data_IF_510231032699
#
_entry.id   IF_510231032699
#
_cell.length_a   1.000
_cell.length_b   1.000
_cell.length_c   1.000
_cell.angle_alpha   90.00
_cell.angle_beta   90.00
_cell.angle_gamma   90.00
#
_symmetry.space_group_name_H-M   'P 1'
#
loop_
_entity.id
_entity.type
_entity.pdbx_description
1 polymer ?
#
# COMPACT_ATOMS: atom_id res chain seq x y z
N UNK A 1 -12.03 16.40 9.85
CA UNK A 1 -11.38 14.72 9.66
C UNK A 1 -12.25 14.17 8.81
N UNK A 2 -11.51 13.90 7.49
CA UNK A 2 -12.34 12.83 6.74
C UNK A 2 -12.35 11.28 6.64
N UNK A 3 -13.33 11.00 6.06
CA UNK A 3 -13.78 9.27 6.47
C UNK A 3 -13.83 8.60 4.90
N UNK A 4 -13.07 7.63 5.16
CA UNK A 4 -13.54 7.25 3.88
C UNK A 4 -13.34 5.38 3.50
N UNK A 5 -13.99 4.96 2.43
CA UNK A 5 -13.52 3.45 2.45
C UNK A 5 -13.03 3.20 1.02
N UNK A 6 -12.62 1.76 0.67
CA UNK A 6 -11.55 1.07 -0.28
C UNK A 6 -12.68 -0.17 -1.09
N UNK A 7 -13.38 0.31 -1.73
CA UNK A 7 -14.16 -0.28 -2.74
C UNK A 7 -13.16 -1.71 -3.80
N UNK A 8 -13.08 -3.02 -3.63
CA UNK A 8 -12.50 -3.53 -4.22
C UNK A 8 -13.67 -4.39 -5.24
N UNK A 9 -13.32 -4.77 -6.57
CA UNK A 9 -14.28 -5.80 -7.27
C UNK A 9 -13.31 -6.29 -8.00
N UNK A 10 -13.61 -7.73 -7.85
CA UNK A 10 -12.67 -8.72 -8.34
C UNK A 10 -12.90 -9.34 -9.45
N UNK A 11 -12.43 -9.77 -9.98
CA UNK A 11 -12.93 -10.30 -11.65
C UNK A 11 -13.70 -11.37 -11.62
N UNK A 12 -14.06 -11.95 -10.62
CA UNK A 12 -15.58 -12.58 -10.49
C UNK A 12 -16.41 -11.41 -10.81
N UNK A 13 -16.62 -10.52 -10.49
CA UNK A 13 -16.99 -9.52 -9.93
C UNK A 13 -17.89 -9.49 -8.50
N UNK A 14 -17.38 -10.23 -7.39
CA UNK A 14 -17.69 -10.14 -5.80
C UNK A 14 -16.99 -8.34 -5.67
N UNK A 15 -17.16 -8.05 -4.96
CA UNK A 15 -17.49 -7.03 -3.98
C UNK A 15 -17.04 -6.61 -2.68
N UNK A 16 -15.98 -6.26 -2.41
CA UNK A 16 -15.47 -6.02 -1.08
C UNK A 16 -14.93 -4.74 -0.70
N UNK A 17 -15.47 -4.23 0.33
CA UNK A 17 -15.19 -2.71 0.99
C UNK A 17 -14.98 -3.07 2.48
N UNK A 18 -13.68 -1.64 2.61
CA UNK A 18 -13.52 -1.85 3.43
C UNK A 18 -14.03 -1.57 5.14
N UNK A 19 -13.61 -1.19 5.60
CA UNK A 19 -14.31 -0.38 7.09
C UNK A 19 -13.95 0.66 6.89
N UNK A 20 -15.30 2.20 7.44
CA UNK A 20 -14.94 3.45 7.24
C UNK A 20 -13.83 3.78 8.05
N UNK A 21 -12.81 4.20 7.45
CA UNK A 21 -11.13 4.88 8.28
C UNK A 21 -11.69 6.06 8.77
N UNK A 22 -11.17 6.56 9.53
CA UNK A 22 -12.25 7.97 10.06
C UNK A 22 -10.34 8.91 10.35
N UNK A 23 -9.62 9.82 9.18
CA UNK A 23 -8.80 10.49 9.11
C UNK A 23 -8.26 10.36 7.91
N UNK A 24 -7.84 11.62 7.57
CA UNK A 24 -7.32 11.93 6.17
C UNK A 24 -7.48 11.33 4.83
N UNK A 25 -8.71 10.72 4.48
CA UNK A 25 -9.29 9.95 3.55
C UNK A 25 -9.30 10.80 2.28
N UNK A 26 -8.75 12.40 2.14
CA UNK A 26 -8.85 12.99 0.95
C UNK A 26 -7.65 12.72 0.07
N UNK A 27 -7.60 12.76 -1.00
CA UNK A 27 -6.56 12.91 -2.51
C UNK A 27 -5.46 13.82 -1.87
N UNK A 28 -4.49 13.54 -1.62
CA UNK A 28 -3.06 13.95 -1.19
C UNK A 28 -3.06 14.21 0.78
N UNK A 29 -4.11 13.33 1.15
CA UNK A 29 -3.80 12.93 2.32
C UNK A 29 -3.17 11.23 2.32
N UNK A 30 -3.66 10.69 3.80
CA UNK A 30 -3.42 8.77 3.59
C UNK A 30 -3.77 8.55 2.13
N UNK A 31 -5.28 8.97 1.08
CA UNK A 31 -5.67 8.16 0.35
C UNK A 31 -4.68 8.19 -0.60
N UNK A 32 -3.66 9.19 -0.99
CA UNK A 32 -2.69 9.13 -2.01
C UNK A 32 -2.13 7.67 -2.04
N UNK A 33 -1.51 7.09 -0.97
CA UNK A 33 -1.20 5.42 -0.99
C UNK A 33 -1.90 4.89 -2.15
N UNK A 34 -3.48 4.91 -2.14
CA UNK A 34 -4.37 4.29 -2.33
C UNK A 34 -4.26 4.70 -4.38
N UNK A 35 -3.92 5.92 -4.65
CA UNK A 35 -3.90 5.99 -6.08
C UNK A 35 -2.54 5.03 -6.69
N UNK A 36 -1.42 5.49 -5.55
CA UNK A 36 0.23 4.79 -5.75
C UNK A 36 -0.20 3.66 -6.43
N UNK A 37 -0.83 2.91 -4.99
CA UNK A 37 -1.13 1.40 -5.51
C UNK A 37 -1.34 0.49 -7.04
N UNK A 38 -2.73 2.04 -7.15
CA UNK A 38 -3.46 1.48 -8.05
C UNK A 38 -2.57 1.80 -9.28
N UNK A 39 -2.16 2.97 -9.88
CA UNK A 39 -1.36 3.25 -10.77
C UNK A 39 -0.23 2.37 -10.72
N UNK A 40 -0.09 1.54 -10.28
CA UNK A 40 1.35 0.47 -10.13
C UNK A 40 1.07 -0.67 -10.56
N UNK A 41 -0.52 -0.62 -10.39
CA UNK A 41 -1.05 -2.11 -10.86
C UNK A 41 -1.11 -3.39 -9.62
N UNK A 42 -0.64 -2.43 -8.79
CA UNK A 42 -0.43 -3.61 -7.29
C UNK A 42 -2.10 -4.14 -7.01
N UNK A 43 -3.19 -3.66 -7.50
CA UNK A 43 -4.42 -4.12 -7.01
C UNK A 43 -4.52 -5.30 -7.65
N UNK A 44 -4.49 -6.31 -8.26
CA UNK A 44 -3.99 -7.18 -9.04
C UNK A 44 -5.33 -8.86 -8.76
N UNK A 45 -5.38 -9.15 -7.47
CA UNK A 45 -6.04 -9.63 -6.94
C UNK A 45 -7.08 -9.48 -5.60
N UNK A 46 -7.75 -10.50 -4.89
CA UNK A 46 -7.94 -9.78 -3.80
C UNK A 46 -7.25 -10.20 -2.72
N UNK A 47 -5.95 -11.08 -2.20
CA UNK A 47 -5.16 -10.85 -1.36
C UNK A 47 -4.33 -9.66 -1.80
N UNK A 48 -3.60 -9.19 -2.64
CA UNK A 48 -3.15 -8.15 -2.87
C UNK A 48 -4.62 -6.80 -2.50
N UNK A 49 -5.42 -6.53 -2.22
CA UNK A 49 -5.95 -5.90 -1.87
C UNK A 49 -6.56 -5.92 -0.20
N UNK A 50 -6.76 -7.10 0.08
CA UNK A 50 -6.57 -7.76 1.91
C UNK A 50 -5.48 -6.90 2.46
N UNK A 51 -3.95 -7.75 1.92
CA UNK A 51 -2.97 -7.09 2.43
C UNK A 51 -2.17 -5.77 2.64
N UNK A 52 -3.03 -4.84 1.59
CA UNK A 52 -3.06 -3.50 1.80
C UNK A 52 -4.10 -2.69 2.54
N UNK A 53 -5.31 -3.49 2.99
CA UNK A 53 -6.44 -3.08 3.69
C UNK A 53 -5.45 -3.08 5.18
N UNK A 54 -5.35 -4.24 5.28
CA UNK A 54 -4.71 -4.64 6.42
C UNK A 54 -3.21 -3.56 6.82
N UNK A 55 -2.66 -3.48 6.16
CA UNK A 55 -1.29 -2.66 6.10
C UNK A 55 -2.25 -1.16 6.26
N UNK A 56 -2.43 -0.52 5.64
CA UNK A 56 -3.43 0.58 5.48
C UNK A 56 -4.12 0.75 6.88
N UNK A 57 -4.60 0.21 7.46
CA UNK A 57 -5.07 0.22 8.99
C UNK A 57 -3.74 0.37 9.82
N UNK A 58 -2.91 -0.73 9.73
CA UNK A 58 -1.69 -0.66 11.05
C UNK A 58 -0.68 0.61 10.67
N UNK A 59 -1.29 1.18 9.60
CA UNK A 59 -0.34 2.59 9.47
C UNK A 59 -0.97 3.72 10.19
N UNK A 60 -2.20 3.88 9.97
CA UNK A 60 -2.51 4.89 10.08
C UNK A 60 -3.66 5.40 10.76
N UNK A 61 -4.68 4.25 11.23
CA UNK A 61 -5.73 3.96 12.11
C UNK A 61 -5.88 2.70 13.60
N UNK A 62 -5.21 1.99 13.24
CA UNK A 62 -5.02 0.65 13.88
C UNK A 62 -6.11 0.12 14.82
N UNK A 63 -7.35 0.26 13.80
CA UNK A 63 -8.34 -0.43 14.29
C UNK A 63 -8.12 -2.25 14.56
N UNK A 64 -8.87 -2.57 15.06
CA UNK A 64 -8.86 -3.95 15.74
C UNK A 64 -10.16 -4.96 15.29
N UNK A 65 -11.21 -4.48 14.29
CA UNK A 65 -11.99 -5.37 14.20
C UNK A 65 -11.56 -5.94 12.55
N UNK A 66 -12.93 -6.46 12.20
CA UNK A 66 -12.76 -7.16 10.48
C UNK A 66 -12.98 -6.12 9.44
N UNK A 67 -11.39 -5.96 9.22
CA UNK A 67 -11.54 -4.58 8.18
C UNK A 67 -12.25 -4.72 7.00
N UNK A 68 -12.69 -5.97 6.24
CA UNK A 68 -13.06 -6.16 5.24
C UNK A 68 -14.59 -7.16 5.15
N UNK A 69 -15.73 -6.86 4.41
CA UNK A 69 -16.78 -6.76 4.19
C UNK A 69 -17.40 -7.18 2.69
N UNK A 70 -17.71 -8.65 2.82
CA UNK A 70 -18.20 -8.96 1.37
C UNK A 70 -19.55 -7.90 1.09
N UNK A 71 -19.59 -7.52 -0.08
CA UNK A 71 -20.79 -6.41 -0.02
C UNK A 71 -21.93 -7.11 -1.48
N UNK A 72 -23.05 -7.18 -0.89
CA UNK A 72 -24.02 -7.92 -1.75
C UNK A 72 -24.95 -6.44 -2.66
N UNK A 73 -24.99 -6.49 -4.15
CA UNK A 73 -25.29 -5.37 -4.70
C UNK A 73 -26.77 -6.00 -4.55
N UNK A 74 -27.41 -4.73 -4.66
CA UNK A 74 -29.13 -5.06 -5.49
C UNK A 74 -29.13 -5.36 -6.63
N UNK A 75 -28.78 -4.49 -7.08
CA UNK A 75 -28.83 -4.27 -8.98
C UNK A 75 -27.57 -5.15 -9.61
N UNK A 76 -27.39 -5.71 -10.50
CA UNK A 76 -26.39 -6.32 -11.26
C UNK A 76 -25.27 -5.59 -11.70
N UNK A 77 -24.43 -5.43 -11.15
CA UNK A 77 -22.99 -4.50 -11.81
C UNK A 77 -23.65 -2.76 -11.38
N UNK A 78 -24.16 -2.44 -10.42
CA UNK A 78 -24.37 -1.10 -9.99
C UNK A 78 -24.15 -0.80 -8.35
N UNK A 79 -22.77 -0.22 -8.48
CA UNK A 79 -22.13 0.38 -7.09
C UNK A 79 -23.83 1.41 -6.70
N UNK A 80 -24.30 1.24 -5.65
CA UNK A 80 -25.75 2.59 -5.60
C UNK A 80 -25.16 3.47 -4.08
N UNK A 81 -24.64 4.40 -4.44
CA UNK A 81 -24.35 5.48 -3.87
C UNK A 81 -24.57 6.38 -3.01
N UNK A 82 -26.18 6.44 -3.33
CA UNK A 82 -27.01 7.24 -3.11
C UNK A 82 -27.51 7.77 -1.60
N UNK A 83 -27.47 6.35 -0.88
CA UNK A 83 -27.08 6.33 0.26
C UNK A 83 -26.12 6.73 1.16
N UNK A 84 -24.82 6.52 0.21
CA UNK A 84 -23.26 7.31 0.66
C UNK A 84 -23.36 8.00 1.90
N UNK A 85 -23.08 7.92 3.08
CA UNK A 85 -22.69 8.69 3.99
C UNK A 85 -20.96 9.16 4.14
N UNK A 86 -20.29 8.62 3.52
CA UNK A 86 -18.75 8.90 3.83
C UNK A 86 -18.71 9.40 3.04
N UNK A 87 -17.38 10.30 3.49
CA UNK A 87 -16.81 11.92 3.01
C UNK A 87 -15.85 11.20 1.62
N UNK A 88 -15.47 10.03 1.36
CA UNK A 88 -14.65 9.53 -0.13
C UNK A 88 -14.96 8.13 0.01
N UNK A 89 -15.27 7.59 -1.29
CA UNK A 89 -15.29 6.24 -1.84
C UNK A 89 -14.16 6.27 -2.80
N UNK A 90 -12.92 4.91 -2.36
CA UNK A 90 -12.11 4.65 -3.91
C UNK A 90 -12.65 3.36 -4.09
N UNK A 91 -13.36 3.76 -5.49
CA UNK A 91 -13.96 2.35 -5.96
C UNK A 91 -12.90 1.44 -7.25
N UNK A 92 -12.02 0.55 -6.78
CA UNK A 92 -10.97 -0.35 -7.68
C UNK A 92 -12.11 -1.14 -8.55
N UNK A 93 -12.24 -0.47 -10.06
CA UNK A 93 -12.47 -2.09 -10.78
C UNK A 93 -11.50 -2.70 -11.57
N UNK A 94 -10.92 -4.02 -11.01
CA UNK A 94 -10.37 -4.81 -11.59
C UNK A 94 -11.23 -5.93 -12.35
N UNK A 95 -12.28 -6.04 -12.00
CA UNK A 95 -13.40 -7.05 -13.31
C UNK A 95 -13.12 -6.61 -14.62
N UNK A 96 -12.93 -7.72 -15.69
CA UNK A 96 -12.87 -7.21 -16.90
C UNK A 96 -14.46 -6.71 -17.50
N UNK A 97 -15.49 -6.13 -16.58
CA UNK A 97 -16.55 -5.66 -17.11
C UNK A 97 -16.69 -4.07 -16.53
N UNK A 98 -17.07 -3.21 -17.33
CA UNK A 98 -17.47 -1.96 -16.85
C UNK A 98 -19.05 -2.40 -15.79
N UNK A 99 -18.67 -1.37 -14.88
CA UNK A 99 -19.79 -0.92 -13.92
C UNK A 99 -20.60 0.29 -13.71
N UNK A 100 -21.51 0.47 -13.03
CA UNK A 100 -22.13 1.82 -13.30
C UNK A 100 -22.30 2.13 -11.30
N UNK A 101 -21.88 3.62 -11.42
CA UNK A 101 -22.35 4.28 -9.90
C UNK A 101 -23.14 4.76 -10.37
N UNK A 102 -24.00 4.58 -9.23
CA UNK A 102 -25.65 5.22 -9.11
C UNK A 102 -24.97 6.44 -8.24
N UNK A 103 -25.25 7.53 -8.35
CA UNK A 103 -25.34 8.93 -7.09
C UNK A 103 -26.49 9.59 -7.37
N UNK A 104 -26.54 10.54 -6.48
CA UNK A 104 -27.49 11.71 -6.52
C UNK A 104 -27.60 12.51 -7.62
N UNK A 105 -26.69 12.73 -8.72
CA UNK A 105 -26.50 13.55 -9.57
C UNK A 105 -26.68 12.64 -10.93
N UNK A 106 -26.63 11.46 -11.02
CA UNK A 106 -27.06 10.53 -11.91
C UNK A 106 -25.85 9.35 -11.65
N UNK A 107 -26.02 8.27 -13.11
CA UNK A 107 -25.01 7.61 -13.43
C UNK A 107 -23.68 7.76 -13.79
N UNK A 108 -22.74 7.32 -13.29
CA UNK A 108 -21.39 6.96 -13.80
C UNK A 108 -20.65 6.04 -14.45
N UNK A 109 -19.99 5.92 -15.30
CA UNK A 109 -19.74 4.22 -15.52
C UNK A 109 -18.48 4.52 -15.17
N UNK A 110 -18.06 3.39 -14.75
CA UNK A 110 -16.50 2.47 -14.12
C UNK A 110 -16.40 1.47 -14.78
N UNK A 111 -15.41 2.22 -15.78
CA UNK A 111 -14.85 0.98 -17.04
C UNK A 111 -13.89 0.25 -16.17
N UNK A 112 -13.75 -0.88 -16.87
CA UNK A 112 -12.41 -2.35 -16.05
C UNK A 112 -11.04 -0.89 -16.08
N UNK A 113 -10.69 -1.48 -15.21
CA UNK A 113 -8.82 -1.35 -14.71
C UNK A 113 -8.87 0.32 -14.54
N UNK A 114 -10.30 1.12 -13.75
CA UNK A 114 -10.53 2.31 -13.62
C UNK A 114 -10.62 2.80 -11.85
N UNK A 115 -10.12 3.59 -11.42
CA UNK A 115 -10.50 3.93 -10.19
C UNK A 115 -11.35 5.01 -10.21
N UNK A 116 -12.37 4.74 -9.36
CA UNK A 116 -13.06 6.53 -9.25
C UNK A 116 -13.15 6.58 -7.63
N UNK A 117 -12.94 7.96 -7.81
CA UNK A 117 -12.63 8.55 -6.33
C UNK A 117 -14.37 9.16 -6.49
N UNK A 118 -15.11 8.86 -5.44
CA UNK A 118 -16.68 8.82 -5.19
C UNK A 118 -16.23 10.18 -4.23
N UNK A 119 -16.44 11.27 -4.46
CA UNK A 119 -16.66 12.47 -3.06
C UNK A 119 -18.26 12.11 -2.71
N UNK A 120 -18.70 12.32 -1.47
CA UNK A 120 -20.40 11.89 -0.50
C UNK A 120 -21.13 10.90 -1.29
N UNK A 121 -21.87 11.64 -2.50
CA UNK A 121 -22.60 10.63 -3.18
C UNK A 121 -22.36 11.41 -4.61
N UNK A 122 -21.40 11.54 -4.97
CA UNK A 122 -21.24 12.01 -6.60
C UNK A 122 -19.58 11.93 -7.14
N UNK A 123 -19.17 11.22 -7.98
CA UNK A 123 -18.26 10.83 -8.78
C UNK A 123 -17.47 12.20 -8.95
N UNK A 124 -16.35 12.47 -8.56
CA UNK A 124 -15.13 13.37 -8.66
C UNK A 124 -14.43 13.20 -9.77
N UNK A 125 -13.79 12.16 -9.40
CA UNK A 125 -12.97 11.62 -10.44
C UNK A 125 -12.52 10.27 -11.32
N UNK A 126 -12.46 9.95 -12.45
CA UNK A 126 -11.97 8.68 -12.51
C UNK A 126 -10.53 8.71 -13.43
N UNK A 127 -9.82 7.65 -12.80
CA UNK A 127 -8.61 7.43 -12.69
C UNK A 127 -8.42 6.19 -13.87
N UNK A 128 -7.92 6.23 -15.00
CA UNK A 128 -7.86 5.04 -15.98
C UNK A 128 -6.45 4.53 -16.23
N UNK A 129 -6.00 3.63 -16.11
CA UNK A 129 -4.61 2.49 -15.79
C UNK A 129 -4.58 2.58 -17.30
N UNK A 130 -3.58 3.11 -17.79
CA UNK A 130 -3.45 3.56 -18.79
C UNK A 130 -2.16 1.85 -19.52
N UNK A 131 -2.71 0.92 -20.13
CA UNK A 131 -1.43 0.30 -20.96
C UNK A 131 -0.94 1.01 -21.74
N UNK A 132 0.38 1.36 -21.81
CA UNK A 132 0.86 1.56 -23.31
C UNK A 132 1.14 0.29 -23.72
N UNK A 133 -0.04 0.42 -24.60
CA UNK A 133 0.34 -1.26 -25.78
C UNK A 133 1.34 -1.08 -26.39
N UNK A 134 2.37 0.04 -26.64
CA UNK A 134 3.67 0.00 -27.37
C UNK A 134 4.59 0.37 -26.72
N UNK A 135 4.28 0.49 -25.19
CA UNK A 135 6.01 0.66 -23.79
C UNK A 135 6.30 -0.90 -23.85
N UNK A 136 7.60 -1.27 -24.30
CA UNK A 136 8.12 -1.88 -24.05
C UNK A 136 8.61 -2.00 -22.32
N UNK A 137 7.73 -3.49 -22.01
CA UNK A 137 7.21 -3.10 -20.29
C UNK A 137 8.62 -3.10 -20.25
N UNK A 138 8.61 -1.87 -19.20
CA UNK A 138 10.38 -1.51 -18.67
C UNK A 138 10.94 -2.81 -17.58
N UNK A 139 10.78 -3.64 -18.11
CA UNK A 139 11.46 -5.34 -17.43
C UNK A 139 12.65 -4.73 -16.73
N UNK A 140 13.08 -3.56 -15.72
CA UNK A 140 13.94 -3.97 -15.04
C UNK A 140 14.08 -5.03 -14.01
N UNK A 141 14.73 -6.05 -14.58
CA UNK A 141 14.87 -7.27 -13.46
C UNK A 141 16.10 -6.75 -12.74
N UNK A 142 15.79 -6.82 -11.02
CA UNK A 142 17.00 -6.36 -10.03
C UNK A 142 17.38 -8.03 -9.72
N UNK A 143 18.74 -8.02 -9.44
CA UNK A 143 19.48 -10.12 -9.26
C UNK A 143 19.26 -9.56 -7.75
N UNK A 144 18.79 -10.84 -6.87
CA UNK A 144 19.35 -10.84 -5.79
C UNK A 144 20.01 -10.75 -5.01
N UNK A 145 21.54 -10.21 -5.44
CA UNK A 145 22.40 -9.20 -5.22
C UNK A 145 22.37 -8.09 -5.02
N UNK A 146 21.80 -7.31 -6.16
CA UNK A 146 21.76 -6.11 -5.98
C UNK A 146 20.37 -5.55 -5.49
N UNK A 147 19.41 -6.37 -5.03
CA UNK A 147 18.44 -6.19 -4.00
C UNK A 147 19.24 -6.49 -2.23
N UNK A 148 19.76 -7.74 -2.09
CA UNK A 148 20.41 -7.47 -0.97
C UNK A 148 21.26 -6.47 -0.57
N UNK A 149 22.15 -6.06 -1.52
CA UNK A 149 22.98 -4.79 -1.52
C UNK A 149 22.05 -3.86 -1.09
N UNK A 150 20.94 -3.25 -2.08
CA UNK A 150 20.43 -1.87 -1.39
C UNK A 150 19.86 -2.00 0.00
N UNK A 151 19.29 -3.46 0.25
CA UNK A 151 18.70 -3.26 1.41
C UNK A 151 19.67 -2.76 2.51
N UNK A 152 20.80 -3.74 2.33
CA UNK A 152 22.18 -3.58 3.70
C UNK A 152 22.11 -2.12 3.82
N UNK A 153 22.40 -1.53 2.51
CA UNK A 153 22.90 0.05 2.07
C UNK A 153 21.67 0.99 2.91
N UNK A 154 20.84 0.56 3.05
CA UNK A 154 19.71 1.25 3.49
C UNK A 154 19.45 0.49 5.22
N UNK A 155 19.89 -0.36 5.50
CA UNK A 155 19.66 -0.43 7.03
C UNK A 155 21.35 -0.21 7.51
N UNK A 156 22.15 0.06 6.96
CA UNK A 156 23.87 0.83 7.48
C UNK A 156 23.69 2.29 7.76
N UNK A 157 22.80 2.91 6.55
CA UNK A 157 22.25 4.35 6.63
C UNK A 157 21.15 4.83 7.59
N UNK A 158 20.45 3.74 8.10
CA UNK A 158 19.40 3.74 9.46
C UNK A 158 20.31 3.92 10.55
N UNK A 159 20.97 2.88 10.81
CA UNK A 159 21.81 2.18 11.77
C UNK A 159 23.03 3.76 12.24
N UNK A 160 23.46 4.08 10.95
CA UNK A 160 24.24 5.52 11.01
C UNK A 160 23.13 6.92 11.61
N UNK A 161 22.34 6.82 11.31
CA UNK A 161 21.06 8.12 11.69
C UNK A 161 21.01 7.40 13.15
N UNK A 162 20.95 6.47 13.66
CA UNK A 162 20.31 5.80 15.07
C UNK A 162 21.81 6.24 16.07
N UNK A 163 22.72 6.12 15.32
CA UNK A 163 24.26 5.75 15.71
C UNK A 163 24.10 7.70 16.38
N UNK A 164 24.33 8.63 15.54
CA UNK A 164 24.40 9.65 15.40
C UNK A 164 23.85 10.51 16.23
N UNK A 165 22.15 9.81 16.40
CA UNK A 165 21.51 10.45 17.30
C UNK A 165 21.14 10.48 18.34
N UNK A 166 22.15 8.44 18.74
CA UNK A 166 22.05 8.81 20.22
C UNK A 166 23.59 9.66 20.61
N UNK A 167 24.70 9.85 19.85
CA UNK A 167 25.32 10.81 20.42
C UNK A 167 24.78 12.08 20.85
N UNK A 168 23.78 12.56 19.91
CA UNK A 168 23.70 14.28 19.95
C UNK A 168 22.70 14.00 21.18
N UNK A 169 21.49 12.80 21.27
CA UNK A 169 20.73 12.77 21.71
C UNK A 169 21.51 13.21 23.64
N UNK A 170 22.77 12.67 23.75
CA UNK A 170 23.49 12.61 25.59
C UNK A 170 24.81 14.00 25.66
N UNK A 171 24.42 14.75 24.29
CA UNK A 171 25.10 15.78 24.76
C UNK A 171 24.38 17.47 25.10
N UNK A 172 25.13 17.58 25.90
CA UNK A 172 24.73 19.59 26.71
C UNK A 172 24.22 20.51 25.22
N UNK A 173 24.89 20.46 24.36
CA UNK A 173 24.59 21.39 23.24
C UNK A 173 23.21 21.17 22.21
N UNK A 174 23.10 19.81 22.60
CA UNK A 174 21.86 19.57 21.75
C UNK A 174 20.62 20.05 22.61
N UNK A 175 20.51 20.06 23.35
CA UNK A 175 19.66 20.61 24.32
C UNK A 175 19.28 22.23 24.06
N UNK A 176 20.25 22.63 23.49
CA UNK A 176 20.47 24.11 23.46
C UNK A 176 20.29 24.28 21.72
N UNK A 177 20.68 23.47 21.23
CA UNK A 177 20.54 23.91 19.63
C UNK A 177 19.63 22.34 18.91
N UNK A 178 18.05 22.80 18.89
CA UNK A 178 17.21 21.75 17.99
C UNK A 178 17.04 22.16 16.52
N UNK A 179 18.68 21.89 15.80
CA UNK A 179 18.28 22.63 14.39
C UNK A 179 19.52 21.10 14.12
N UNK A 180 20.09 19.86 14.85
CA UNK A 180 20.93 19.26 13.97
C UNK A 180 20.15 17.57 14.54
N UNK A 181 19.96 17.15 13.59
CA UNK A 181 19.57 14.95 13.71
C UNK A 181 20.31 14.79 12.47
N UNK A 182 20.65 13.46 12.80
CA UNK A 182 21.52 12.37 12.65
C UNK A 182 20.88 12.37 11.06
N UNK A 183 19.50 12.38 10.53
CA UNK A 183 18.90 12.48 9.07
C UNK A 183 19.57 13.62 8.42
N UNK A 184 19.07 14.95 8.85
CA UNK A 184 19.81 16.13 8.22
C UNK A 184 21.18 15.43 7.67
N UNK A 185 22.29 15.11 8.19
CA UNK A 185 23.50 14.72 7.92
C UNK A 185 23.44 13.85 6.84
N UNK A 186 22.61 12.59 6.13
CA UNK A 186 22.49 11.79 5.51
C UNK A 186 21.25 12.19 4.59
N UNK A 187 21.47 12.49 3.15
CA UNK A 187 20.21 12.21 2.16
C UNK A 187 19.99 10.94 1.69
N UNK A 188 19.28 10.17 2.13
CA UNK A 188 19.14 8.48 2.10
C UNK A 188 18.01 8.52 0.90
N UNK A 189 17.45 9.60 0.44
CA UNK A 189 16.42 8.58 -0.30
C UNK A 189 14.74 7.84 -0.23
N UNK A 190 14.83 7.36 1.10
CA UNK A 190 14.29 6.25 1.51
C UNK A 190 13.58 5.59 0.71
N UNK A 191 11.92 6.21 1.60
CA UNK A 191 11.31 6.30 0.55
C UNK A 191 11.12 6.27 -0.67
N UNK A 192 11.75 6.78 -1.55
CA UNK A 192 11.72 6.50 -3.18
C UNK A 192 12.49 5.30 -3.52
N UNK A 193 13.66 4.77 -2.92
CA UNK A 193 14.32 3.81 -3.42
C UNK A 193 12.96 2.25 -2.68
N UNK A 194 12.92 2.61 -1.37
CA UNK A 194 11.31 1.74 -1.04
C UNK A 194 10.17 1.35 -2.08
N UNK A 195 9.76 2.61 -2.64
CA UNK A 195 8.58 2.69 -3.68
C UNK A 195 9.39 2.01 -5.04
N UNK A 196 10.42 2.41 -5.66
CA UNK A 196 11.19 1.84 -6.85
C UNK A 196 11.05 0.58 -6.92
N UNK A 197 11.81 -0.21 -5.44
CA UNK A 197 11.79 -1.66 -5.19
C UNK A 197 10.55 -2.94 -5.11
N UNK A 198 9.62 -1.91 -4.58
CA UNK A 198 8.30 -2.53 -4.73
C UNK A 198 7.63 -2.40 -6.10
N UNK A 199 8.18 -1.35 -6.96
CA UNK A 199 7.20 -1.49 -8.53
C UNK A 199 8.33 -2.52 -8.84
N UNK A 200 9.31 -2.93 -8.84
CA UNK A 200 10.41 -3.83 -9.75
C UNK A 200 9.84 -5.02 -9.20
N UNK A 201 10.04 -5.67 -7.59
CA UNK A 201 9.62 -6.51 -7.42
C UNK A 201 8.22 -6.89 -7.43
N UNK A 202 6.62 -5.87 -7.79
CA UNK A 202 5.56 -6.15 -7.90
C UNK A 202 4.81 -6.33 -6.61
N UNK A 203 5.90 -5.71 -5.20
CA UNK A 203 5.56 -6.09 -4.16
C UNK A 203 4.16 -5.17 -3.14
N UNK A 204 2.90 -5.99 -4.20
CA UNK A 204 1.65 -5.63 -3.99
C UNK A 204 1.21 -6.01 -2.12
N UNK A 205 1.82 -6.33 -1.31
CA UNK A 205 1.22 -6.84 -0.05
C UNK A 205 2.33 -5.76 0.73
N UNK A 206 3.43 -4.71 -0.19
CA UNK A 206 4.40 -4.13 0.90
C UNK A 206 5.35 -4.77 1.70
N UNK A 207 5.40 -6.38 1.66
CA UNK A 207 6.54 -7.14 2.26
C UNK A 207 7.78 -6.47 2.40
N UNK A 208 8.17 -5.42 1.50
CA UNK A 208 9.47 -4.70 1.66
C UNK A 208 9.67 -3.56 2.84
N UNK A 209 8.10 -2.85 2.76
CA UNK A 209 7.98 -2.01 4.12
C UNK A 209 8.11 -2.46 5.44
N UNK A 210 7.31 -3.84 5.66
CA UNK A 210 7.23 -4.49 6.63
C UNK A 210 8.69 -5.10 7.21
N UNK A 211 9.68 -5.43 6.21
CA UNK A 211 11.06 -6.01 6.65
C UNK A 211 11.75 -4.93 7.01
N UNK A 212 11.46 -3.44 6.49
CA UNK A 212 12.14 -2.37 6.83
C UNK A 212 11.66 -1.63 8.12
N UNK A 213 10.67 -1.49 8.60
CA UNK A 213 9.99 -0.63 9.42
C UNK A 213 9.35 -1.46 10.64
N UNK A 214 9.12 -2.62 10.33
CA UNK A 214 8.36 -2.96 11.26
C UNK A 214 9.70 -4.58 11.73
N UNK A 215 10.03 -4.75 11.25
CA UNK A 215 11.30 -5.91 11.78
C UNK A 215 12.63 -5.56 11.60
N UNK A 216 12.98 -4.13 11.44
CA UNK A 216 14.08 -3.66 11.71
C UNK A 216 14.98 -4.28 10.76
N UNK A 217 14.75 -4.71 9.25
CA UNK A 217 15.39 -5.38 8.53
C UNK A 217 15.70 -6.58 9.15
N UNK A 218 14.63 -7.09 9.90
CA UNK A 218 14.98 -8.50 9.66
C UNK A 218 15.31 -8.90 11.24
N UNK A 219 15.70 -7.89 11.99
CA UNK A 219 16.37 -8.08 13.43
C UNK A 219 15.14 -8.36 14.71
N UNK A 220 13.77 -7.88 14.61
CA UNK A 220 12.85 -8.47 14.92
C UNK A 220 12.47 -9.68 14.47
N UNK A 221 13.07 -10.75 13.53
CA UNK A 221 11.98 -11.53 13.15
C UNK A 221 11.98 -12.53 13.68
N UNK A 222 10.85 -13.34 14.25
CA UNK A 222 10.93 -14.42 15.22
C UNK A 222 10.12 -15.66 14.47
N UNK A 223 10.43 -16.85 14.35
CA UNK A 223 9.97 -17.74 13.36
C UNK A 223 7.79 -17.84 14.10
N UNK A 224 7.46 -18.25 13.18
CA UNK A 224 5.72 -17.58 13.03
C UNK A 224 5.32 -16.46 13.26
N UNK A 225 5.83 -15.33 13.17
CA UNK A 225 5.31 -14.02 13.24
C UNK A 225 4.98 -13.37 12.38
N UNK A 226 4.91 -13.84 10.97
CA UNK A 226 4.36 -13.89 9.74
C UNK A 226 4.25 -15.51 8.51
N UNK A 227 2.69 -15.60 8.48
CA UNK A 227 2.26 -17.07 8.14
C UNK A 227 1.51 -16.87 6.48
N UNK A 228 1.40 -17.42 5.77
CA UNK A 228 0.81 -17.14 4.32
C UNK A 228 -0.69 -17.43 4.59
N UNK A 229 -1.35 -17.43 3.74
CA UNK A 229 -2.94 -18.27 3.25
C UNK A 229 -3.50 -19.33 3.77
N UNK A 230 -2.05 -20.58 3.84
CA UNK A 230 -2.34 -21.67 4.44
C UNK A 230 -2.11 -22.05 6.11
N UNK A 231 -1.50 -20.84 6.90
CA UNK A 231 -0.87 -20.83 7.92
C UNK A 231 0.49 -21.71 7.64
N UNK A 232 1.72 -21.45 6.72
CA UNK A 232 2.55 -21.47 6.68
C UNK A 232 3.52 -20.40 7.34
N UNK A 233 4.86 -20.25 7.85
CA UNK A 233 5.56 -19.78 8.56
C UNK A 233 6.52 -18.89 7.23
N UNK A 234 6.46 -17.63 7.17
CA UNK A 234 7.33 -16.76 6.13
C UNK A 234 8.78 -16.26 6.58
N UNK A 235 9.57 -16.85 5.90
CA UNK A 235 10.62 -16.45 6.91
C UNK A 235 11.24 -14.97 6.14
N UNK A 236 11.19 -14.04 7.03
CA UNK A 236 11.90 -12.57 7.02
C UNK A 236 12.99 -12.18 7.72
N UNK A 237 13.94 -13.36 8.42
CA UNK A 237 15.01 -12.85 8.86
C UNK A 237 15.86 -12.14 8.18
N UNK A 238 15.88 -12.35 6.85
CA UNK A 238 16.88 -11.60 6.14
C UNK A 238 16.26 -10.95 4.81
N UNK A 239 17.29 -10.21 3.88
CA UNK A 239 16.97 -9.58 2.55
C UNK A 239 16.80 -10.71 1.82
N UNK A 240 17.92 -11.96 2.06
CA UNK A 240 17.62 -12.75 0.76
C UNK A 240 16.50 -13.89 0.57
N UNK A 241 15.80 -14.00 1.94
CA UNK A 241 15.02 -14.52 2.24
C UNK A 241 13.67 -14.11 1.91
N UNK A 242 13.95 -12.43 1.99
CA UNK A 242 12.47 -11.26 1.28
C UNK A 242 12.83 -11.36 0.12
N UNK A 243 13.97 -11.86 -0.73
CA UNK A 243 14.02 -11.46 -2.38
C UNK A 243 12.92 -12.84 -2.58
N UNK A 244 13.59 -13.92 -1.99
CA UNK A 244 12.99 -15.62 -2.68
C UNK A 244 11.92 -15.70 -2.30
N UNK A 245 11.16 -14.91 -1.05
CA UNK A 245 9.68 -14.99 -1.38
C UNK A 245 8.81 -13.83 -2.49
N UNK A 246 9.11 -12.50 -2.84
CA UNK A 246 8.89 -11.60 -3.23
C UNK A 246 9.13 -12.59 -4.90
N UNK A 247 9.85 -12.93 -5.52
CA UNK A 247 9.98 -13.55 -6.66
C UNK A 247 9.31 -15.34 -7.05
N UNK A 248 8.59 -15.42 -5.98
CA UNK A 248 8.05 -16.74 -5.44
C UNK A 248 8.85 -18.04 -5.86
N UNK A 249 10.87 -17.66 -5.61
CA UNK A 249 11.66 -18.97 -5.65
C UNK A 249 11.26 -19.78 -4.33
N UNK A 250 10.01 -19.28 -3.40
CA UNK A 250 9.90 -20.34 -2.31
C UNK A 250 8.07 -19.84 -2.07
N UNK A 251 7.48 -21.29 -2.47
CA UNK A 251 6.45 -21.57 -1.77
C UNK A 251 6.37 -22.46 -0.63
#
# INVERSE_FOLDING_TARGET
MTRGKIIYIDRDGKIFSSVEFNGDMYPDGNADRILEMFEAGLFSNYSNYESFVIRFNKSHYGYEEELIHLLTYKEERVIDITENWTDYLYIINNSDCEWIIKGQNGTSFLEKRTLGIVRFQQVERMIHRALHENAKEFSASISKEEFVEILNRLRDSSDLIRKVNSLFRNSWDNVECDFCNGAALQISHESTVVFLLRKLLKDAAENIDYYIYELDYGRKYEPGIITDENGHDIDFSSPEKLYDYLTGEVK
#
